data_IF_354258806289
#
_entry.id   IF_354258806289
#
_cell.length_a   1.000
_cell.length_b   1.000
_cell.length_c   1.000
_cell.angle_alpha   90.00
_cell.angle_beta   90.00
_cell.angle_gamma   90.00
#
_symmetry.space_group_name_H-M   'P 1'
#
loop_
_entity.id
_entity.type
_entity.pdbx_description
1 polymer ?
#
# COMPACT_ATOMS: atom_id res chain seq x y z
N UNK A 1 21.72 54.09 -1.11
CA UNK A 1 21.47 52.72 0.00
C UNK A 1 20.50 51.96 -0.45
N UNK A 2 19.27 52.53 -1.76
CA UNK A 2 18.19 51.87 -2.47
C UNK A 2 18.63 50.57 -3.20
N UNK A 3 19.74 50.95 -3.66
CA UNK A 3 20.19 49.19 -5.04
C UNK A 3 20.42 48.42 -4.13
N UNK A 4 20.86 48.66 -2.48
CA UNK A 4 21.37 47.53 -1.68
C UNK A 4 20.05 46.50 -1.21
N UNK A 5 18.86 47.19 -0.82
CA UNK A 5 17.88 47.00 -0.72
C UNK A 5 17.36 46.35 -1.44
N UNK A 6 17.19 46.29 -3.12
CA UNK A 6 16.93 45.64 -4.00
C UNK A 6 17.49 44.02 -4.50
N UNK A 7 18.78 44.62 -3.95
CA UNK A 7 19.82 43.22 -3.84
C UNK A 7 19.57 42.40 -3.15
N UNK A 8 19.38 42.77 -1.46
CA UNK A 8 18.66 41.64 -0.41
C UNK A 8 17.35 41.32 -1.10
N UNK A 9 16.38 42.32 -1.51
CA UNK A 9 14.90 41.60 -1.45
C UNK A 9 15.43 40.32 -2.62
N UNK A 10 15.99 40.34 -3.84
CA UNK A 10 16.03 39.93 -4.92
C UNK A 10 16.35 38.39 -4.32
N UNK A 11 17.91 38.45 -3.44
CA UNK A 11 18.42 37.54 -2.91
C UNK A 11 17.22 36.65 -2.15
N UNK A 12 16.67 36.76 -1.44
CA UNK A 12 15.80 36.86 -0.25
C UNK A 12 14.62 36.14 -1.05
N UNK A 13 14.10 36.66 -2.29
CA UNK A 13 13.19 36.01 -3.58
C UNK A 13 13.97 34.61 -3.91
N UNK A 14 14.53 34.65 -4.02
CA UNK A 14 15.59 33.69 -4.93
C UNK A 14 15.79 32.42 -3.59
N UNK A 15 16.08 32.84 -2.54
CA UNK A 15 15.89 31.94 -1.25
C UNK A 15 14.99 31.54 -1.14
N UNK A 16 13.66 31.81 -1.13
CA UNK A 16 12.46 31.57 -1.04
C UNK A 16 12.14 30.71 -1.95
N UNK A 17 12.01 30.99 -3.21
CA UNK A 17 11.59 30.04 -4.47
C UNK A 17 12.64 28.77 -4.13
N UNK A 18 14.20 28.80 -3.92
CA UNK A 18 14.83 27.56 -4.06
C UNK A 18 14.27 26.98 -3.18
N UNK A 19 13.64 27.51 -1.89
CA UNK A 19 13.46 26.58 -0.76
C UNK A 19 11.60 25.78 -0.45
N UNK A 20 11.04 26.68 -1.44
CA UNK A 20 9.51 26.18 -1.80
C UNK A 20 9.71 24.87 -2.80
N UNK A 21 10.93 24.67 -3.63
CA UNK A 21 10.93 24.04 -4.49
C UNK A 21 11.57 22.68 -3.93
N UNK A 22 12.42 22.85 -2.89
CA UNK A 22 13.41 21.61 -1.72
C UNK A 22 11.81 20.77 -0.86
N UNK A 23 11.05 21.72 -0.72
CA UNK A 23 9.71 20.67 -0.02
C UNK A 23 9.73 19.70 -0.48
N UNK A 24 9.42 18.54 0.56
CA UNK A 24 9.27 17.01 -0.01
C UNK A 24 7.78 17.22 0.12
N UNK A 25 7.61 16.66 -1.49
CA UNK A 25 6.18 16.41 -1.77
C UNK A 25 5.32 15.87 -1.10
N UNK A 26 4.57 15.64 -0.21
CA UNK A 26 4.09 14.52 0.67
C UNK A 26 3.14 13.64 -0.86
N UNK A 27 3.02 13.17 -1.35
CA UNK A 27 2.28 11.89 -2.26
C UNK A 27 1.47 11.94 -1.33
N UNK A 28 0.14 12.58 -2.19
CA UNK A 28 -1.29 12.17 -1.82
C UNK A 28 -1.82 10.58 -2.21
N UNK A 29 -2.64 9.56 -1.10
CA UNK A 29 -2.87 8.77 -1.93
C UNK A 29 -3.63 8.42 -3.03
N UNK A 30 -3.45 7.19 -4.00
CA UNK A 30 -4.34 6.93 -5.19
C UNK A 30 -5.88 7.42 -4.81
N UNK A 31 -6.88 8.29 -5.73
CA UNK A 31 -8.24 8.15 -5.52
C UNK A 31 -8.10 7.02 -6.03
N UNK A 32 -10.18 6.43 -5.07
CA UNK A 32 -10.83 5.31 -5.69
C UNK A 32 -11.24 5.74 -6.94
N UNK A 33 -11.49 4.81 -7.64
CA UNK A 33 -11.77 4.15 -9.22
C UNK A 33 -10.42 4.98 -9.93
N UNK A 34 -9.59 4.78 -9.49
CA UNK A 34 -8.55 5.09 -10.50
C UNK A 34 -7.24 3.69 -10.76
N UNK A 35 -6.25 3.65 -11.33
CA UNK A 35 -5.70 2.60 -11.72
C UNK A 35 -5.04 2.09 -10.15
N UNK A 36 -4.37 1.36 -10.37
CA UNK A 36 -3.39 0.78 -9.39
C UNK A 36 -2.09 1.29 -9.75
N UNK A 37 -1.31 2.08 -8.67
CA UNK A 37 0.32 2.48 -9.34
C UNK A 37 1.01 1.29 -9.23
N UNK A 38 1.57 0.86 -10.52
CA UNK A 38 2.04 -0.15 -11.02
C UNK A 38 4.03 -0.11 -10.29
N UNK A 39 4.35 -1.30 -9.77
CA UNK A 39 5.78 -1.55 -8.68
C UNK A 39 5.95 -2.81 -8.97
N UNK A 40 7.17 -2.81 -8.25
CA UNK A 40 7.92 -4.66 -8.08
C UNK A 40 8.97 -4.22 -7.04
N UNK A 41 8.70 -5.14 -6.27
CA UNK A 41 8.92 -5.10 -5.19
C UNK A 41 9.61 -7.23 -4.85
N UNK A 42 10.43 -7.09 -3.93
CA UNK A 42 11.39 -8.77 -3.76
C UNK A 42 10.42 -9.05 -2.55
N UNK A 43 10.22 -10.55 -2.73
CA UNK A 43 9.17 -11.23 -1.93
C UNK A 43 10.70 -11.71 -0.94
N UNK A 44 10.26 -12.08 0.22
CA UNK A 44 10.86 -12.88 1.41
C UNK A 44 11.92 -13.83 0.65
N UNK A 45 12.14 -14.40 -0.31
CA UNK A 45 12.99 -15.35 -1.12
C UNK A 45 13.64 -14.21 -2.32
N UNK A 46 13.57 -12.97 -2.60
CA UNK A 46 14.30 -12.28 -3.15
C UNK A 46 13.91 -12.08 -4.52
N UNK A 47 12.73 -12.84 -4.99
CA UNK A 47 12.24 -13.07 -6.53
C UNK A 47 11.40 -12.00 -6.57
N UNK A 48 11.51 -10.97 -7.60
CA UNK A 48 10.96 -9.99 -7.93
C UNK A 48 9.51 -10.05 -7.79
N UNK A 49 8.54 -9.42 -8.05
CA UNK A 49 7.14 -9.63 -7.93
C UNK A 49 6.38 -8.09 -8.14
N UNK A 50 5.13 -8.40 -8.53
CA UNK A 50 4.52 -7.60 -9.07
C UNK A 50 2.67 -7.90 -8.35
N UNK A 51 1.69 -6.89 -8.33
CA UNK A 51 0.34 -7.20 -8.09
C UNK A 51 -0.01 -8.33 -9.11
N UNK A 52 -1.10 -9.43 -8.65
CA UNK A 52 -1.83 -10.34 -9.71
C UNK A 52 -2.33 -9.68 -10.03
N UNK A 53 -2.59 -10.11 -11.22
CA UNK A 53 -3.42 -9.58 -12.55
C UNK A 53 -4.55 -10.28 -12.62
N UNK A 54 -6.18 -9.87 -12.62
CA UNK A 54 -6.89 -10.65 -12.63
C UNK A 54 -8.19 -10.97 -11.42
N UNK A 55 -7.33 -10.95 -10.16
CA UNK A 55 -7.43 -11.00 -9.22
C UNK A 55 -8.11 -9.70 -8.53
N UNK A 56 -9.25 -10.09 -7.40
CA UNK A 56 -9.18 -9.05 -6.21
C UNK A 56 -8.10 -8.96 -5.21
N UNK A 57 -7.45 -7.68 -5.35
CA UNK A 57 -6.04 -7.84 -4.68
C UNK A 57 -6.69 -6.79 -3.21
N UNK A 58 -5.92 -7.09 -1.86
CA UNK A 58 -6.27 -6.58 -1.14
C UNK A 58 -4.59 -6.40 -1.11
N UNK A 59 -4.38 -4.87 -1.05
CA UNK A 59 -2.62 -4.51 -0.64
C UNK A 59 -2.50 -4.29 0.44
N UNK A 60 -2.09 -4.44 1.46
CA UNK A 60 -2.35 -3.95 2.98
C UNK A 60 -0.36 -3.86 3.02
N UNK A 61 -0.56 -2.52 3.42
CA UNK A 61 1.11 -1.72 4.04
C UNK A 61 1.32 -2.19 5.26
N UNK A 62 1.96 -2.26 6.05
CA UNK A 62 2.48 -3.06 7.38
C UNK A 62 3.79 -2.94 8.27
N UNK A 63 3.65 -3.18 9.06
CA UNK A 63 5.15 -3.59 10.01
C UNK A 63 5.09 -4.67 10.66
N UNK A 64 6.08 -5.32 11.36
CA UNK A 64 5.88 -6.05 12.77
C UNK A 64 5.84 -5.40 13.63
N UNK A 65 6.54 -4.19 13.92
CA UNK A 65 6.54 -3.16 15.08
C UNK A 65 5.40 -2.69 14.84
N UNK A 66 4.46 -2.57 14.45
CA UNK A 66 3.19 -1.65 14.21
C UNK A 66 2.10 -2.60 15.01
N UNK A 67 1.66 -2.04 16.24
CA UNK A 67 0.41 -2.95 17.35
C UNK A 67 -0.80 -2.97 16.73
N UNK A 68 -1.18 -1.77 15.65
CA UNK A 68 -2.51 -2.40 15.12
C UNK A 68 -2.41 -3.33 13.98
N UNK A 69 -1.36 -3.16 13.41
CA UNK A 69 -1.45 -3.95 11.75
C UNK A 69 -1.22 -5.56 12.47
N UNK A 70 -0.86 -5.90 13.90
CA UNK A 70 -0.77 -7.15 14.58
C UNK A 70 -2.09 -7.50 15.17
N UNK A 71 -2.66 -6.73 14.93
CA UNK A 71 -4.50 -6.83 15.71
C UNK A 71 -4.66 -7.49 14.35
N UNK A 72 -5.02 -6.66 13.37
CA UNK A 72 -5.82 -7.29 11.93
C UNK A 72 -4.97 -8.61 11.35
N UNK A 73 -4.34 -8.90 11.57
CA UNK A 73 -3.40 -10.09 10.52
C UNK A 73 -3.58 -11.58 11.10
N UNK A 74 -4.79 -11.61 12.33
CA UNK A 74 -5.18 -13.14 12.29
C UNK A 74 -6.59 -13.14 11.74
N UNK A 75 -7.31 -12.00 11.54
CA UNK A 75 -8.35 -11.82 10.58
C UNK A 75 -7.98 -11.78 9.10
N UNK A 76 -7.20 -11.41 8.59
CA UNK A 76 -6.43 -10.97 7.29
C UNK A 76 -6.39 -12.52 6.72
N UNK A 77 -5.08 -13.30 7.76
CA UNK A 77 -4.91 -14.98 7.56
C UNK A 77 -6.67 -15.33 7.13
N UNK A 78 -7.43 -15.70 7.81
CA UNK A 78 -8.55 -15.87 7.84
C UNK A 78 -9.48 -15.82 6.46
N UNK A 79 -9.59 -14.53 6.22
CA UNK A 79 -9.83 -13.84 4.91
C UNK A 79 -9.38 -13.99 3.70
N UNK A 80 -8.02 -14.19 3.63
CA UNK A 80 -6.96 -15.63 2.63
C UNK A 80 -7.33 -16.64 2.29
N UNK A 81 -8.01 -17.55 3.35
CA UNK A 81 -7.89 -18.58 3.71
C UNK A 81 -9.63 -19.06 3.24
N UNK A 82 -10.05 -18.22 3.55
CA UNK A 82 -11.67 -17.97 2.87
C UNK A 82 -12.13 -17.67 1.56
N UNK A 83 -11.12 -17.18 0.81
CA UNK A 83 -10.94 -16.60 -0.54
C UNK A 83 -10.66 -16.58 -1.75
N UNK A 84 -8.99 -17.23 -0.94
CA UNK A 84 -7.89 -17.38 -2.08
C UNK A 84 -8.05 -18.54 -3.39
N UNK A 85 -9.22 -19.02 -3.22
CA UNK A 85 -10.26 -20.08 -4.86
C UNK A 85 -11.04 -19.54 -5.11
N UNK A 86 -11.33 -18.29 -4.65
CA UNK A 86 -12.29 -17.55 -5.18
C UNK A 86 -11.80 -15.95 -6.16
N UNK A 87 -10.34 -16.62 -6.15
CA UNK A 87 -10.20 -15.06 -6.72
C UNK A 87 -9.59 -13.69 -6.24
N UNK A 88 -9.61 -13.98 -4.58
CA UNK A 88 -8.75 -12.96 -3.75
C UNK A 88 -7.48 -13.41 -3.47
N UNK A 89 -6.35 -12.16 -3.95
CA UNK A 89 -5.23 -12.60 -3.48
C UNK A 89 -4.76 -10.96 -2.39
N UNK A 90 -4.50 -11.70 -1.23
CA UNK A 90 -3.71 -10.60 -0.19
C UNK A 90 -2.30 -10.61 -0.29
N UNK A 91 -1.80 -9.50 -0.40
CA UNK A 91 -0.59 -8.78 -1.10
C UNK A 91 0.26 -8.15 0.58
N UNK A 92 0.96 -8.02 1.43
CA UNK A 92 1.25 -7.38 2.56
C UNK A 92 2.39 -6.91 1.97
N UNK A 93 2.76 -5.68 2.38
CA UNK A 93 3.34 -4.72 1.96
C UNK A 93 4.47 -4.68 3.18
N UNK A 94 5.61 -5.21 3.58
CA UNK A 94 5.79 -5.04 4.82
C UNK A 94 7.48 -3.65 4.91
N UNK A 95 7.26 -2.50 5.48
CA UNK A 95 8.31 -1.72 5.61
C UNK A 95 9.46 -1.90 6.63
N UNK A 96 9.49 -2.80 7.10
CA UNK A 96 10.80 -3.33 8.19
C UNK A 96 11.86 -3.02 7.46
N UNK A 97 12.69 -2.82 8.02
CA UNK A 97 14.17 -2.76 7.93
C UNK A 97 14.92 -3.90 7.58
N UNK A 98 14.99 -4.87 8.41
CA UNK A 98 15.59 -6.24 8.19
C UNK A 98 14.13 -6.85 8.02
N UNK A 99 14.54 -7.86 6.69
CA UNK A 99 13.05 -8.84 6.56
C UNK A 99 13.92 -9.82 6.52
N UNK A 100 14.66 -10.33 7.88
CA UNK A 100 14.79 -11.35 8.79
C UNK A 100 14.03 -11.18 9.96
N UNK A 101 13.15 -10.37 10.80
CA UNK A 101 12.33 -9.67 11.03
C UNK A 101 10.87 -9.63 10.40
N UNK A 102 10.76 -9.76 8.91
CA UNK A 102 9.27 -10.34 8.42
C UNK A 102 9.43 -11.64 8.79
N UNK A 103 10.00 -12.27 8.23
CA UNK A 103 10.13 -13.99 8.10
C UNK A 103 9.63 -14.19 9.26
N UNK A 104 10.36 -14.38 10.51
CA UNK A 104 10.13 -14.68 11.68
C UNK A 104 8.70 -14.55 11.64
N UNK A 105 8.44 -12.85 12.20
CA UNK A 105 7.14 -12.71 12.11
C UNK A 105 6.08 -13.71 11.30
N UNK A 106 6.48 -13.88 10.29
CA UNK A 106 5.53 -14.56 9.08
C UNK A 106 5.32 -16.25 9.36
N UNK A 107 6.42 -16.62 9.67
CA UNK A 107 6.27 -18.02 10.47
C UNK A 107 5.76 -17.91 11.61
N UNK A 108 6.12 -16.96 12.53
CA UNK A 108 5.10 -17.33 14.19
C UNK A 108 3.40 -17.09 13.41
N UNK A 109 3.16 -16.86 13.01
CA UNK A 109 1.98 -16.12 12.70
C UNK A 109 1.16 -16.66 11.30
N UNK A 110 1.83 -17.84 11.00
CA UNK A 110 1.03 -18.69 9.60
C UNK A 110 0.85 -17.98 8.93
N UNK A 111 1.71 -16.49 8.41
CA UNK A 111 1.14 -16.06 7.23
C UNK A 111 1.22 -16.80 5.56
N UNK A 112 -0.27 -16.71 5.44
CA UNK A 112 -0.35 -18.08 4.06
C UNK A 112 -0.45 -16.85 2.82
N UNK A 113 -0.21 -15.81 2.90
CA UNK A 113 -0.29 -15.13 1.68
C UNK A 113 0.97 -14.20 1.37
N UNK A 114 1.19 -14.05 0.20
CA UNK A 114 1.82 -12.93 -0.57
C UNK A 114 2.71 -11.24 0.25
N UNK A 115 4.27 -11.80 0.73
CA UNK A 115 4.48 -10.88 1.20
C UNK A 115 5.69 -10.30 0.49
N UNK A 116 5.45 -8.84 0.54
CA UNK A 116 6.80 -8.00 -0.03
C UNK A 116 7.32 -7.27 0.81
N UNK A 117 8.71 -6.80 0.09
CA UNK A 117 9.65 -6.80 1.29
C UNK A 117 9.69 -4.87 0.69
N UNK A 118 9.60 -3.66 1.43
CA UNK A 118 9.74 -2.31 1.28
C UNK A 118 10.42 -1.76 2.33
N UNK A 119 12.19 -2.23 2.48
CA UNK A 119 12.44 -1.04 3.52
C UNK A 119 12.91 -0.24 3.33
N UNK A 120 12.97 0.73 2.37
CA UNK A 120 13.15 2.33 2.02
C UNK A 120 11.83 3.03 1.92
N UNK A 121 11.03 2.50 2.27
CA UNK A 121 9.44 2.71 1.95
C UNK A 121 8.57 3.37 0.90
N UNK A 122 9.71 3.02 -0.40
CA UNK A 122 9.60 4.00 -1.56
C UNK A 122 8.06 3.88 -2.19
N UNK A 123 7.85 2.46 -2.39
CA UNK A 123 6.31 2.10 -2.80
C UNK A 123 4.90 2.62 -1.52
N UNK A 124 5.58 2.89 -0.75
CA UNK A 124 4.74 2.95 0.09
C UNK A 124 4.28 4.45 0.37
N UNK A 125 5.13 4.91 0.13
CA UNK A 125 5.75 6.64 -0.12
C UNK A 125 4.73 7.15 -1.53
N UNK A 126 4.84 6.33 -2.03
CA UNK A 126 4.79 6.45 -3.55
C UNK A 126 3.16 6.31 -3.64
N UNK A 127 2.32 5.69 -3.12
CA UNK A 127 0.89 5.28 -2.54
C UNK A 127 0.41 5.95 -1.26
N UNK A 128 0.82 7.19 -1.34
CA UNK A 128 0.56 7.69 -0.53
C UNK A 128 0.66 7.36 1.00
N UNK A 129 1.05 6.42 1.73
CA UNK A 129 1.15 6.18 2.71
C UNK A 129 1.60 6.79 4.14
N UNK A 130 0.80 7.23 5.17
CA UNK A 130 1.53 7.40 5.89
C UNK A 130 1.00 7.15 7.19
N UNK A 131 0.76 6.07 7.34
CA UNK A 131 -0.12 5.81 8.86
C UNK A 131 -0.54 4.25 8.64
N UNK A 132 0.27 3.03 9.33
CA UNK A 132 0.14 1.66 9.15
C UNK A 132 -0.81 1.24 10.00
N UNK A 133 -1.65 0.44 9.77
CA UNK A 133 -1.76 0.03 8.62
C UNK A 133 -2.83 0.57 7.64
N UNK A 134 -2.74 0.39 6.62
CA UNK A 134 -3.03 1.22 5.37
C UNK A 134 -3.69 0.11 4.09
N UNK A 135 -4.65 -0.14 3.24
CA UNK A 135 -5.51 -1.04 2.82
C UNK A 135 -5.64 -0.12 1.40
N UNK A 136 -5.21 -1.08 0.53
CA UNK A 136 -6.56 -0.96 -0.71
C UNK A 136 -7.08 -1.58 -1.79
N UNK A 137 -8.32 -1.92 -1.23
CA UNK A 137 -8.98 -2.71 -2.28
C UNK A 137 -8.76 -2.52 -3.82
N UNK A 138 -8.50 -3.16 -4.51
CA UNK A 138 -8.03 -3.05 -6.24
C UNK A 138 -8.99 -4.30 -6.54
N UNK A 139 -10.16 -4.36 -7.57
CA UNK A 139 -10.92 -5.04 -8.69
C UNK A 139 -9.96 -5.58 -9.20
N UNK A 140 -10.46 -6.69 -10.04
CA UNK A 140 -9.92 -7.82 -11.13
C UNK A 140 -9.39 -7.04 -12.12
N UNK A 141 -9.60 -5.55 -12.72
CA UNK A 141 -9.07 -4.62 -13.56
C UNK A 141 -8.26 -4.06 -13.57
N UNK A 142 -7.56 -3.71 -11.98
CA UNK A 142 -6.80 -3.30 -11.47
C UNK A 142 -7.19 -2.01 -11.04
N UNK A 143 -8.24 -1.85 -10.42
CA UNK A 143 -8.76 -0.38 -10.32
C UNK A 143 -8.95 -0.64 -8.53
N UNK A 144 -8.61 0.79 -8.29
CA UNK A 144 -8.64 1.04 -6.70
C UNK A 144 -9.95 1.30 -6.50
N UNK A 145 -10.74 0.50 -5.59
CA UNK A 145 -12.36 0.70 -5.33
C UNK A 145 -12.18 1.35 -4.09
N UNK A 146 -11.62 1.17 -3.27
CA UNK A 146 -11.56 1.40 -1.36
C UNK A 146 -9.97 1.51 -0.83
N UNK A 147 -9.63 2.80 -0.49
CA UNK A 147 -8.62 2.86 0.70
C UNK A 147 -8.92 3.16 1.90
N UNK A 148 -8.43 2.03 2.97
CA UNK A 148 -8.87 2.08 4.26
C UNK A 148 -7.63 2.38 5.51
N UNK A 149 -7.87 3.16 6.22
CA UNK A 149 -6.75 3.70 7.17
C UNK A 149 -6.64 2.80 8.81
N UNK A 150 -5.94 2.33 8.91
CA UNK A 150 -6.02 2.01 10.15
C UNK A 150 -6.38 0.60 10.28
N UNK A 151 -6.71 -0.10 11.00
CA UNK A 151 -6.72 -1.89 11.67
C UNK A 151 -8.27 -2.03 11.08
N UNK A 152 -8.51 -3.04 10.53
CA UNK A 152 -9.60 -3.81 10.30
C UNK A 152 -10.02 -5.38 10.32
N UNK A 153 -11.18 -5.39 11.38
CA UNK A 153 -12.02 -6.79 11.39
C UNK A 153 -12.42 -7.17 10.09
N UNK A 154 -11.16 -7.77 9.37
CA UNK A 154 -11.43 -8.65 8.20
C UNK A 154 -12.65 -9.39 7.88
N UNK A 155 -12.72 -10.15 8.70
CA UNK A 155 -13.97 -11.09 9.10
C UNK A 155 -15.49 -10.38 9.36
N UNK A 156 -15.15 -9.20 9.53
CA UNK A 156 -16.77 -8.50 10.10
C UNK A 156 -17.70 -8.76 8.66
N UNK A 157 -19.00 -8.75 8.97
CA UNK A 157 -19.97 -9.14 7.94
C UNK A 157 -20.12 -8.00 6.77
N UNK A 158 -20.01 -6.56 6.89
CA UNK A 158 -20.08 -5.54 5.90
C UNK A 158 -17.90 -5.75 5.42
N UNK A 159 -17.35 -6.24 5.18
CA UNK A 159 -16.03 -6.44 4.69
C UNK A 159 -16.35 -7.23 3.81
N UNK A 160 -16.78 -8.53 4.56
CA UNK A 160 -17.07 -9.81 3.86
C UNK A 160 -18.07 -9.45 2.53
N UNK A 161 -19.12 -8.80 3.12
CA UNK A 161 -20.03 -8.59 2.03
C UNK A 161 -19.62 -7.68 0.74
N UNK A 162 -19.19 -7.00 1.36
CA UNK A 162 -18.07 -5.86 0.01
C UNK A 162 -17.06 -6.78 -0.66
N UNK A 163 -15.96 -7.70 -0.22
CA UNK A 163 -15.58 -8.40 -0.73
C UNK A 163 -16.18 -9.07 -1.83
N UNK A 164 -17.32 -10.30 -0.98
CA UNK A 164 -17.84 -10.81 -2.09
C UNK A 164 -18.31 -10.63 -3.34
N UNK A 165 -18.93 -9.07 -2.94
CA UNK A 165 -19.48 -8.20 -4.10
C UNK A 165 -18.59 -8.07 -5.00
N UNK A 166 -17.34 -7.49 -4.80
CA UNK A 166 -16.48 -7.45 -5.76
C UNK A 166 -15.37 -8.98 -6.48
N UNK A 167 -15.58 -9.87 -5.97
CA UNK A 167 -15.93 -11.20 -6.37
C UNK A 167 -16.17 -11.66 -7.03
N UNK A 168 -17.57 -10.90 -7.56
CA UNK A 168 -18.63 -11.88 -8.39
C UNK A 168 -18.75 -10.79 -9.44
N UNK A 169 -18.42 -9.31 -9.41
CA UNK A 169 -18.20 -8.41 -10.33
C UNK A 169 -17.83 -9.29 -11.37
N UNK A 170 -17.81 -9.34 -13.20
CA UNK A 170 -16.96 -9.81 -14.08
C UNK A 170 -15.59 -9.27 -14.09
N UNK A 171 -14.65 -9.71 -14.04
CA UNK A 171 -13.47 -9.02 -14.62
C UNK A 171 -13.43 -8.52 -15.89
N UNK A 172 -13.57 -7.46 -16.38
CA UNK A 172 -13.66 -7.07 -17.57
C UNK A 172 -12.63 -7.51 -18.53
N UNK A 173 -12.56 -8.40 -19.82
CA UNK A 173 -11.07 -8.53 -20.84
C UNK A 173 -10.80 -7.15 -21.20
N UNK A 174 -10.52 -5.91 -21.15
CA UNK A 174 -9.71 -5.70 -21.98
C UNK A 174 -9.11 -6.34 -23.09
N UNK A 175 -9.60 -6.43 -23.91
CA UNK A 175 -9.35 -6.74 -25.38
C UNK A 175 -8.61 -5.85 -25.99
N UNK A 176 -7.06 -5.97 -26.07
CA UNK A 176 -6.35 -5.96 -27.52
C UNK A 176 -5.73 -4.50 -27.23
#
# INVERSE_FOLDING_TARGET
MLKRWLIVLAILGVAVGVAWKSLPTINQPPKTNTPELPFTLKDLKGVAQTLPKGKVVLLNFWATWCPPCREEIPSLVMLQRKFADKGLAVVAVSVDKNADDVISFARQYDLSFQILHDPDAAVSQEYGVYKYPETFLIDRNGIIRQHLIGAVNWMSAPVIHGIEGMLNEPGGSKAS
#
